data_IF_350465848367
#
_entry.id   IF_350465848367
#
_cell.length_a   1.000
_cell.length_b   1.000
_cell.length_c   1.000
_cell.angle_alpha   90.00
_cell.angle_beta   90.00
_cell.angle_gamma   90.00
#
_symmetry.space_group_name_H-M   'P 1'
#
loop_
_entity.id
_entity.type
_entity.pdbx_description
1 polymer ?
#
# COMPACT_ATOMS: atom_id res chain seq x y z
N UNK A 1 -23.46 -0.20 -12.26
CA UNK A 1 -22.18 -0.49 -12.23
C UNK A 1 -20.99 -0.16 -11.96
N UNK A 2 -21.05 -0.89 -10.36
CA UNK A 2 -19.68 -0.90 -9.98
C UNK A 2 -18.55 -0.44 -10.20
N UNK A 3 -18.38 0.73 -9.69
CA UNK A 3 -17.20 1.61 -10.60
C UNK A 3 -15.42 1.11 -11.22
N UNK A 4 -15.32 -0.27 -10.01
CA UNK A 4 -14.20 -1.08 -10.04
C UNK A 4 -14.75 -2.36 -10.86
N UNK A 5 -16.00 -3.03 -10.56
CA UNK A 5 -16.08 -4.19 -11.34
C UNK A 5 -15.82 -5.22 -10.85
N UNK A 6 -15.20 -5.44 -9.40
CA UNK A 6 -14.47 -6.82 -9.13
C UNK A 6 -16.34 -7.33 -8.39
N UNK A 7 -15.82 -8.78 -7.86
CA UNK A 7 -17.13 -10.00 -7.72
C UNK A 7 -17.07 -10.13 -6.31
N UNK A 8 -16.00 -9.55 -5.69
CA UNK A 8 -15.93 -9.42 -3.98
C UNK A 8 -17.09 -8.60 -3.52
N UNK A 9 -17.84 -9.19 -2.94
CA UNK A 9 -18.66 -7.78 -2.04
C UNK A 9 -18.57 -8.10 -1.27
N UNK A 10 -17.17 -8.56 -0.14
CA UNK A 10 -17.35 -8.30 1.26
C UNK A 10 -16.44 -7.03 1.76
N UNK A 11 -15.76 -6.13 0.54
CA UNK A 11 -15.42 -4.94 0.54
C UNK A 11 -15.75 -3.80 -0.42
N UNK A 12 -15.82 -2.86 -0.15
CA UNK A 12 -16.70 -1.80 -1.03
C UNK A 12 -16.14 -1.19 -1.83
N UNK A 13 -16.55 -0.64 -3.12
CA UNK A 13 -16.20 0.28 -4.49
C UNK A 13 -15.16 1.53 -3.68
N UNK A 14 -16.02 2.15 -2.15
CA UNK A 14 -15.63 3.38 -1.87
C UNK A 14 -14.39 3.14 -1.04
N UNK A 15 -14.43 1.76 -0.55
CA UNK A 15 -13.18 1.34 -0.04
C UNK A 15 -11.99 1.21 -0.56
N UNK A 16 -11.92 0.41 -2.18
CA UNK A 16 -11.31 0.81 -3.02
C UNK A 16 -10.92 1.96 -3.61
N UNK A 17 -11.93 2.61 -3.79
CA UNK A 17 -11.52 4.01 -3.72
C UNK A 17 -10.57 4.84 -3.04
N UNK A 18 -10.99 4.81 -1.74
CA UNK A 18 -9.61 5.41 -0.64
C UNK A 18 -8.79 5.22 -0.65
N UNK A 19 -8.43 3.43 -0.79
CA UNK A 19 -7.15 3.15 -0.58
C UNK A 19 -6.24 2.87 -2.14
N UNK A 20 -7.05 3.09 -3.37
CA UNK A 20 -6.38 3.44 -4.52
C UNK A 20 -5.97 5.04 -5.06
N UNK A 21 -6.73 5.53 -4.23
CA UNK A 21 -6.74 7.53 -4.23
C UNK A 21 -5.71 7.78 -3.49
N UNK A 22 -5.27 7.00 -1.74
CA UNK A 22 -4.19 7.41 -0.88
C UNK A 22 -2.78 6.92 -1.59
N UNK A 23 -2.99 5.59 -2.16
CA UNK A 23 -1.41 5.30 -3.07
C UNK A 23 -1.11 6.33 -4.04
N UNK A 24 -1.94 7.26 -5.03
CA UNK A 24 -1.64 7.68 -5.93
C UNK A 24 -1.29 8.71 -5.58
N UNK A 25 -2.22 9.51 -4.31
CA UNK A 25 -1.55 10.89 -4.03
C UNK A 25 -0.26 10.78 -3.34
N UNK A 26 0.17 9.62 -2.63
CA UNK A 26 1.57 9.70 -1.75
C UNK A 26 2.54 9.85 -2.99
N UNK A 27 2.11 8.68 -3.93
CA UNK A 27 3.13 8.46 -5.27
C UNK A 27 3.51 9.96 -6.00
N UNK A 28 2.51 10.88 -6.12
CA UNK A 28 2.49 11.91 -7.01
C UNK A 28 3.27 12.98 -5.56
N UNK A 29 3.22 13.12 -4.46
CA UNK A 29 3.85 14.01 -3.49
C UNK A 29 5.62 12.78 -3.64
N UNK A 30 5.68 12.02 -3.75
CA UNK A 30 7.07 11.96 -4.60
C UNK A 30 7.58 12.35 -5.64
N UNK A 31 7.36 12.11 -6.42
CA UNK A 31 7.13 12.91 -8.22
C UNK A 31 7.29 14.09 -8.19
N UNK A 32 6.99 14.96 -6.75
CA UNK A 32 7.36 15.94 -6.81
C UNK A 32 8.06 16.85 -6.22
N UNK A 33 8.76 15.64 -5.33
CA UNK A 33 9.79 16.38 -4.40
C UNK A 33 9.30 16.52 -3.49
N UNK A 34 8.05 16.26 -2.88
CA UNK A 34 7.44 16.94 -1.63
C UNK A 34 7.95 16.00 -0.43
N UNK A 35 7.93 14.61 -0.40
CA UNK A 35 8.33 14.21 0.32
C UNK A 35 9.47 14.02 1.05
N UNK A 36 9.92 14.32 2.37
CA UNK A 36 10.55 14.32 3.26
C UNK A 36 11.19 13.12 3.87
N UNK A 37 12.35 12.72 4.44
CA UNK A 37 12.89 11.94 5.26
C UNK A 37 13.07 12.30 7.00
N UNK A 38 13.68 11.15 7.69
CA UNK A 38 13.56 11.80 8.86
C UNK A 38 14.27 13.05 9.55
N UNK A 39 15.60 13.35 8.48
CA UNK A 39 16.29 14.46 8.91
C UNK A 39 15.79 16.03 8.24
N UNK A 40 14.56 15.52 7.15
CA UNK A 40 13.69 16.86 6.97
C UNK A 40 14.17 16.90 5.44
N UNK A 41 15.30 15.75 4.72
CA UNK A 41 15.86 16.25 3.73
C UNK A 41 14.76 15.53 2.75
N UNK A 42 14.73 16.13 1.74
CA UNK A 42 14.19 16.23 0.15
C UNK A 42 14.22 14.85 -0.10
N UNK A 43 13.04 13.65 -0.69
CA UNK A 43 13.84 12.45 -1.17
C UNK A 43 13.69 13.15 -2.83
N UNK A 44 14.57 12.20 -3.86
CA UNK A 44 14.44 12.36 -5.15
C UNK A 44 13.35 12.05 -5.77
N UNK A 45 13.27 13.28 -6.63
CA UNK A 45 11.75 12.90 -7.44
C UNK A 45 12.44 12.23 -8.13
N UNK A 46 10.92 11.27 -8.49
CA UNK A 46 10.78 10.00 -9.23
C UNK A 46 10.45 10.61 -11.21
N UNK A 47 10.91 10.36 -12.14
CA UNK A 47 10.81 11.25 -13.46
C UNK A 47 9.62 10.23 -13.80
N UNK A 48 9.69 9.16 -13.71
CA UNK A 48 8.70 7.60 -14.56
C UNK A 48 7.67 7.44 -13.40
N UNK A 49 6.89 8.22 -12.33
CA UNK A 49 6.00 7.68 -11.29
C UNK A 49 4.77 7.35 -11.95
N UNK A 50 4.56 5.82 -12.16
CA UNK A 50 3.34 5.60 -12.62
C UNK A 50 2.24 5.62 -11.68
N UNK A 51 0.84 6.00 -12.42
CA UNK A 51 -0.04 5.70 -11.49
C UNK A 51 -0.68 4.28 -11.37
N UNK A 52 -1.17 4.10 -10.36
CA UNK A 52 -1.93 2.82 -9.91
C UNK A 52 -3.07 2.83 -10.55
N UNK A 53 -3.58 1.25 -10.96
CA UNK A 53 -5.11 0.94 -10.90
C UNK A 53 -5.45 -0.22 -10.02
N UNK A 54 -6.55 -0.31 -10.11
CA UNK A 54 -6.96 -1.13 -8.80
C UNK A 54 -7.06 -2.29 -10.09
N UNK A 55 -6.82 -3.83 -9.52
CA UNK A 55 -7.01 -5.22 -10.12
C UNK A 55 -7.63 -6.20 -9.44
N UNK A 56 -8.52 -6.73 -9.74
CA UNK A 56 -9.68 -7.64 -9.25
C UNK A 56 -9.14 -8.69 -9.41
N UNK A 57 -8.05 -8.91 -9.68
CA UNK A 57 -7.46 -10.33 -9.94
C UNK A 57 -6.59 -10.04 -8.79
N UNK A 58 -6.06 -9.44 -8.40
CA UNK A 58 -4.68 -9.13 -7.23
C UNK A 58 -5.87 -8.91 -6.60
N UNK A 59 -6.52 -8.44 -5.89
CA UNK A 59 -7.80 -8.63 -5.16
C UNK A 59 -8.32 -9.76 -4.63
N UNK A 60 -8.50 -10.52 -5.89
CA UNK A 60 -9.04 -12.17 -5.57
C UNK A 60 -7.90 -13.26 -4.68
N UNK A 61 -6.79 -12.90 -6.13
CA UNK A 61 -5.42 -13.13 -4.87
C UNK A 61 -5.34 -12.94 -3.50
N UNK A 62 -4.82 -11.97 -3.22
CA UNK A 62 -4.90 -11.45 -1.35
C UNK A 62 -5.82 -11.88 -0.90
N UNK A 63 -7.00 -11.70 -1.34
CA UNK A 63 -8.48 -12.79 -0.57
C UNK A 63 -8.45 -13.92 -0.43
N UNK A 64 -8.08 -15.05 -1.54
CA UNK A 64 -8.04 -16.04 -1.27
C UNK A 64 -6.56 -16.56 -0.03
N UNK A 65 -5.54 -15.99 -0.07
CA UNK A 65 -4.67 -15.91 1.04
C UNK A 65 -4.61 -15.66 2.36
N UNK A 66 -5.84 -14.60 2.49
CA UNK A 66 -5.68 -14.18 3.77
C UNK A 66 -7.47 -14.93 4.38
N UNK A 67 -8.33 -15.57 3.64
CA UNK A 67 -9.15 -16.23 4.14
C UNK A 67 -8.67 -17.85 4.45
N UNK A 68 -7.61 -17.44 4.27
CA UNK A 68 -6.75 -18.96 5.13
C UNK A 68 -6.61 -18.74 6.77
N UNK A 69 -7.02 -17.63 7.15
CA UNK A 69 -6.51 -17.08 7.98
C UNK A 69 -5.78 -17.59 8.98
N UNK A 70 -3.88 -17.70 8.39
CA UNK A 70 -2.35 -18.50 8.67
C UNK A 70 -1.85 -16.97 7.79
N UNK A 71 -0.34 -16.76 8.62
CA UNK A 71 0.11 -15.87 8.29
C UNK A 71 0.45 -16.21 6.64
N UNK A 72 0.52 -14.79 5.87
CA UNK A 72 0.60 -15.01 4.31
C UNK A 72 2.40 -15.13 4.43
N UNK A 73 3.24 -16.08 3.48
CA UNK A 73 4.56 -16.05 3.22
C UNK A 73 4.74 -16.08 2.08
N UNK A 74 4.18 -16.07 1.11
CA UNK A 74 4.82 -15.56 -0.42
C UNK A 74 2.91 -15.49 -1.09
N UNK A 75 3.32 -14.33 -1.99
CA UNK A 75 2.44 -14.73 -3.30
C UNK A 75 3.19 -15.15 -4.79
N UNK A 76 2.30 -15.94 -5.15
CA UNK A 76 2.55 -16.10 -6.64
C UNK A 76 1.49 -16.20 -7.25
N UNK A 77 2.24 -15.48 -8.65
CA UNK A 77 1.44 -14.91 -9.71
C UNK A 77 1.83 -15.86 -10.84
N UNK A 78 1.14 -16.85 -11.72
CA UNK A 78 1.77 -17.71 -12.60
C UNK A 78 2.88 -18.41 -12.14
N UNK A 79 4.07 -17.88 -13.03
CA UNK A 79 5.20 -18.78 -12.44
C UNK A 79 6.22 -17.60 -11.43
N UNK A 80 5.79 -16.66 -10.70
CA UNK A 80 6.30 -15.47 -10.30
C UNK A 80 6.09 -15.67 -9.35
N UNK A 81 7.19 -14.95 -8.12
CA UNK A 81 7.05 -14.92 -6.53
C UNK A 81 6.69 -13.36 -6.37
N UNK A 82 5.95 -12.95 -5.82
CA UNK A 82 5.77 -11.60 -6.10
C UNK A 82 6.02 -10.67 -4.43
N UNK A 83 6.55 -9.82 -3.49
CA UNK A 83 6.32 -9.40 -2.52
C UNK A 83 5.02 -8.88 -2.39
N UNK A 84 5.07 -8.49 -1.32
CA UNK A 84 3.32 -7.89 -0.96
C UNK A 84 3.69 -7.07 0.81
N UNK A 85 2.61 -6.00 0.33
CA UNK A 85 2.56 -5.44 1.93
C UNK A 85 1.20 -6.23 2.73
N UNK A 86 1.50 -6.36 4.03
CA UNK A 86 0.34 -6.92 4.64
C UNK A 86 -0.06 -6.17 6.00
N UNK A 87 -1.06 -6.14 6.50
CA UNK A 87 -1.26 -5.25 7.91
C UNK A 87 -2.82 -5.22 8.59
N UNK A 88 -3.05 -5.40 9.74
CA UNK A 88 -3.97 -5.52 10.28
C UNK A 88 -4.74 -4.20 10.82
N UNK A 89 -6.17 -4.26 9.90
CA UNK A 89 -6.80 -2.92 10.23
C UNK A 89 -7.54 -3.00 11.52
N UNK A 90 -8.44 -3.92 11.77
CA UNK A 90 -8.81 -4.00 13.07
C UNK A 90 -8.54 -5.41 13.76
N UNK A 91 -8.35 -5.42 14.85
CA UNK A 91 -8.31 -6.25 15.72
C UNK A 91 -10.10 -6.35 16.62
N UNK A 92 -10.46 -5.26 16.41
CA UNK A 92 -12.00 -4.94 17.75
C UNK A 92 -13.15 -5.61 17.06
N UNK A 93 -13.37 -6.39 17.56
CA UNK A 93 -14.96 -7.33 16.81
C UNK A 93 -16.15 -6.28 17.06
N UNK A 94 -16.36 -5.01 17.22
CA UNK A 94 -17.48 -4.31 17.45
C UNK A 94 -17.65 -2.74 16.77
N UNK A 95 -16.28 -2.49 16.63
CA UNK A 95 -16.15 -1.15 16.15
C UNK A 95 -15.24 -0.88 14.87
N UNK A 96 -15.44 -1.44 13.86
CA UNK A 96 -14.68 -1.64 12.18
C UNK A 96 -15.26 -0.45 11.79
N UNK A 97 -14.29 0.59 11.83
CA UNK A 97 -14.42 1.75 10.90
C UNK A 97 -13.54 1.55 9.94
N UNK A 98 -13.75 0.82 9.00
CA UNK A 98 -12.68 -0.23 7.88
C UNK A 98 -12.11 0.87 6.93
N UNK A 99 -13.08 2.18 6.48
CA UNK A 99 -12.04 3.01 5.89
C UNK A 99 -10.70 3.92 6.74
N UNK A 100 -11.55 4.48 7.96
CA UNK A 100 -10.49 5.25 8.74
C UNK A 100 -9.54 4.37 9.25
N UNK A 101 -9.69 3.16 9.42
CA UNK A 101 -8.74 2.26 9.95
C UNK A 101 -7.29 1.87 8.84
N UNK A 102 -7.94 1.58 8.11
CA UNK A 102 -7.36 1.19 6.72
C UNK A 102 -6.56 2.50 6.15
N UNK A 103 -6.99 3.96 6.63
CA UNK A 103 -6.34 4.98 6.73
C UNK A 103 -5.07 5.00 7.39
N UNK A 104 -5.15 4.64 8.76
CA UNK A 104 -4.45 4.60 9.74
C UNK A 104 -3.29 3.66 9.41
N UNK A 105 -3.52 2.48 9.19
CA UNK A 105 -2.53 1.58 8.53
C UNK A 105 -1.74 2.19 7.27
N UNK A 106 -1.90 2.90 6.27
CA UNK A 106 -1.81 3.28 4.99
C UNK A 106 -1.08 4.39 5.30
N UNK A 107 -1.36 5.22 6.62
CA UNK A 107 -0.28 6.56 7.10
C UNK A 107 0.97 5.63 8.08
N UNK A 108 0.70 4.82 8.44
CA UNK A 108 2.00 4.02 9.18
C UNK A 108 3.18 3.28 8.51
N UNK A 109 2.56 3.04 7.38
CA UNK A 109 3.34 2.68 5.90
C UNK A 109 4.31 3.99 5.59
N UNK A 110 3.01 4.63 5.37
CA UNK A 110 4.01 6.01 4.54
C UNK A 110 5.05 6.51 5.59
N UNK A 111 4.67 6.70 6.83
CA UNK A 111 5.23 7.55 7.90
C UNK A 111 6.60 6.84 8.08
N UNK A 112 6.99 5.04 7.83
CA UNK A 112 8.52 4.92 7.57
C UNK A 112 10.13 5.44 6.91
N UNK A 113 9.10 6.69 6.39
CA UNK A 113 10.43 7.58 5.41
C UNK A 113 10.58 8.44 6.79
N UNK A 114 9.74 8.71 7.66
CA UNK A 114 9.63 9.95 8.46
C UNK A 114 10.52 9.60 9.93
N UNK A 115 11.11 7.56 9.79
CA UNK A 115 11.22 7.53 10.99
C UNK A 115 12.94 7.36 10.79
N UNK A 116 13.58 7.07 9.64
CA UNK A 116 15.29 6.72 9.39
C UNK A 116 15.88 7.94 7.92
N UNK A 117 16.83 8.00 7.94
CA UNK A 117 17.36 8.12 6.90
C UNK A 117 17.34 7.98 5.51
N UNK A 118 16.98 8.61 4.85
CA UNK A 118 16.33 8.03 3.47
C UNK A 118 17.63 7.55 2.50
N UNK A 119 18.04 6.75 1.96
CA UNK A 119 19.59 6.24 0.93
C UNK A 119 19.29 7.07 0.19
N UNK A 120 20.66 7.81 -0.18
CA UNK A 120 21.12 8.42 -1.03
C UNK A 120 21.63 7.98 -2.12
N UNK A 121 21.27 6.67 -2.26
CA UNK A 121 21.71 5.74 -3.82
C UNK A 121 20.35 5.11 -4.04
N UNK A 122 18.95 5.68 -3.51
CA UNK A 122 18.26 4.53 -3.38
C UNK A 122 17.78 3.43 -3.50
N UNK A 123 18.44 2.52 -2.49
CA UNK A 123 18.05 1.06 -2.60
C UNK A 123 17.54 0.40 -1.47
N UNK A 124 16.51 -0.49 -1.79
CA UNK A 124 15.79 -0.69 -0.98
C UNK A 124 16.37 -1.17 0.28
N UNK A 125 15.82 -1.25 1.38
CA UNK A 125 15.90 -1.53 2.79
C UNK A 125 15.44 -1.91 3.73
N UNK A 126 15.19 -2.90 4.15
CA UNK A 126 14.01 -3.42 4.57
C UNK A 126 13.52 -2.50 6.10
N UNK A 127 14.40 -1.21 6.49
CA UNK A 127 13.69 -0.37 7.06
C UNK A 127 12.28 0.49 6.57
N UNK A 128 11.87 0.18 4.90
CA UNK A 128 10.86 1.20 4.34
C UNK A 128 10.23 -0.22 3.74
N UNK A 129 10.08 -1.22 4.49
CA UNK A 129 9.49 -2.35 3.32
C UNK A 129 8.20 -2.27 3.21
N UNK A 130 7.44 -1.29 3.73
CA UNK A 130 6.03 -0.59 3.31
C UNK A 130 5.80 0.41 2.57
N UNK A 131 7.21 1.37 2.95
CA UNK A 131 7.03 2.77 2.20
C UNK A 131 7.80 2.49 0.53
N UNK A 132 8.31 1.88 0.45
CA UNK A 132 9.00 1.49 -0.84
C UNK A 132 8.17 1.32 -1.68
N UNK A 133 7.36 0.35 -1.83
CA UNK A 133 6.61 0.15 -2.67
C UNK A 133 5.21 0.39 -3.05
N UNK A 134 4.88 1.90 -2.26
CA UNK A 134 4.34 2.62 -2.29
C UNK A 134 5.00 3.58 -3.05
N UNK A 135 5.81 4.10 -2.83
CA UNK A 135 6.94 5.05 -3.36
C UNK A 135 7.65 4.83 -4.72
N UNK A 136 7.76 3.79 -5.23
CA UNK A 136 8.40 3.08 -6.31
C UNK A 136 7.77 3.42 -8.01
#
# INVERSE_FOLDING_TARGET
MLPFGCKNSLISDDWREAVLKYHNDQRRKVSRGQQTDKDGAALKTAGEMYQLTWDCNLEAIAHTELVKCAGVSKITIGQTEHDFNEGVISTKPKKCNLEDDTKTLLKSWWNEVRQETFPTDMKYTEKFRHFAPVSL
#
